data_IF_319352246929
#
_entry.id   IF_319352246929
#
_cell.length_a   1.000
_cell.length_b   1.000
_cell.length_c   1.000
_cell.angle_alpha   90.00
_cell.angle_beta   90.00
_cell.angle_gamma   90.00
#
_symmetry.space_group_name_H-M   'P 1'
#
loop_
_entity.id
_entity.type
_entity.pdbx_description
1 polymer ?
#
# COMPACT_ATOMS: atom_id res chain seq x y z
N UNK A 1 29.09 0.17 -12.05
CA UNK A 1 27.53 -0.94 -11.21
C UNK A 1 26.55 -1.33 -12.38
N UNK A 2 26.17 -0.69 -13.45
CA UNK A 2 25.34 -1.18 -14.79
C UNK A 2 26.05 -2.03 -15.39
N UNK A 3 27.85 -2.68 -15.54
CA UNK A 3 28.55 -3.40 -16.39
C UNK A 3 28.63 -4.81 -15.83
N UNK A 4 27.84 -4.96 -14.64
CA UNK A 4 27.94 -6.46 -14.12
C UNK A 4 26.30 -7.18 -14.34
N UNK A 5 26.07 -8.18 -15.28
CA UNK A 5 24.91 -8.58 -15.56
C UNK A 5 24.42 -9.28 -14.46
N UNK A 6 24.65 -10.04 -13.44
CA UNK A 6 23.96 -9.59 -12.09
C UNK A 6 23.29 -8.41 -11.48
N UNK A 7 23.82 -7.17 -11.24
CA UNK A 7 23.09 -6.31 -11.28
C UNK A 7 22.14 -5.81 -12.08
N UNK A 8 21.86 -6.15 -13.67
CA UNK A 8 20.75 -5.63 -14.10
C UNK A 8 19.58 -6.57 -13.68
N UNK A 9 20.18 -7.54 -13.91
CA UNK A 9 19.07 -8.69 -13.26
C UNK A 9 18.72 -8.13 -12.16
N UNK A 10 19.51 -7.70 -11.03
CA UNK A 10 18.93 -7.61 -9.62
C UNK A 10 17.62 -6.07 -10.12
N UNK A 11 18.47 -5.64 -10.59
CA UNK A 11 17.69 -4.03 -10.71
C UNK A 11 16.47 -4.58 -11.06
N UNK A 12 16.35 -5.04 -12.05
CA UNK A 12 15.11 -5.49 -12.93
C UNK A 12 13.62 -5.88 -12.26
N UNK A 13 14.35 -7.17 -11.72
CA UNK A 13 13.93 -7.97 -10.58
C UNK A 13 13.23 -7.04 -9.29
N UNK A 14 14.18 -6.29 -8.81
CA UNK A 14 13.72 -5.01 -7.90
C UNK A 14 12.78 -3.93 -8.31
N UNK A 15 12.54 -3.84 -9.73
CA UNK A 15 11.87 -2.59 -10.50
C UNK A 15 10.58 -3.57 -10.54
N UNK A 16 10.37 -4.91 -10.57
CA UNK A 16 9.17 -5.77 -11.22
C UNK A 16 8.79 -5.67 -9.89
N UNK A 17 9.42 -6.92 -8.93
CA UNK A 17 8.76 -6.75 -7.50
C UNK A 17 8.29 -5.38 -6.73
N UNK A 18 9.31 -4.12 -6.73
CA UNK A 18 8.65 -2.96 -6.10
C UNK A 18 7.36 -2.24 -6.77
N UNK A 19 6.87 -2.81 -8.03
CA UNK A 19 5.89 -2.17 -8.69
C UNK A 19 4.64 -3.05 -8.67
N UNK A 20 4.68 -4.43 -8.75
CA UNK A 20 3.82 -5.41 -8.75
C UNK A 20 3.22 -5.96 -7.08
N UNK A 21 4.33 -5.85 -6.42
CA UNK A 21 3.72 -5.98 -4.92
C UNK A 21 2.90 -4.87 -4.29
N UNK A 22 2.93 -3.33 -4.46
CA UNK A 22 1.83 -2.85 -4.21
C UNK A 22 0.75 -3.15 -5.13
N UNK A 23 0.62 -3.14 -6.25
CA UNK A 23 -0.53 -3.56 -7.53
C UNK A 23 -1.88 -4.43 -6.42
N UNK A 24 -1.20 -5.40 -5.59
CA UNK A 24 -2.07 -6.59 -4.80
C UNK A 24 -2.30 -5.77 -3.75
N UNK A 25 -1.82 -5.41 -3.36
CA UNK A 25 -1.30 -5.15 -2.00
C UNK A 25 -2.46 -4.17 -1.27
N UNK A 26 -2.60 -3.16 -2.45
CA UNK A 26 -3.81 -1.93 -1.87
C UNK A 26 -5.42 -2.39 -1.93
N UNK A 27 -5.60 -3.64 -2.56
CA UNK A 27 -6.88 -4.66 -2.71
C UNK A 27 -6.65 -5.09 -0.97
N UNK A 28 -6.03 -5.47 -0.42
CA UNK A 28 -5.45 -5.93 0.62
C UNK A 28 -5.27 -5.46 2.24
N UNK A 29 -5.00 -4.43 1.78
CA UNK A 29 -4.76 -3.20 2.88
C UNK A 29 -6.17 -2.21 2.67
N UNK A 30 -7.17 -1.99 1.59
CA UNK A 30 -8.36 -1.81 1.91
C UNK A 30 -9.16 -2.90 2.79
N UNK A 31 -9.49 -3.82 2.81
CA UNK A 31 -9.74 -5.15 3.31
C UNK A 31 -9.73 -5.18 4.52
N UNK A 32 -8.73 -4.55 5.33
CA UNK A 32 -8.05 -4.52 6.37
C UNK A 32 -7.33 -5.56 6.68
N UNK A 33 -6.44 -6.59 6.05
CA UNK A 33 -6.10 -7.01 6.34
C UNK A 33 -5.09 -7.57 5.81
N UNK A 34 -3.59 -6.46 6.28
CA UNK A 34 -2.29 -6.56 5.62
C UNK A 34 -1.73 -7.19 6.25
N UNK A 35 -1.94 -8.17 7.61
CA UNK A 35 -1.22 -9.03 8.05
C UNK A 35 -1.34 -10.73 7.27
N UNK A 36 -2.06 -10.02 6.35
CA UNK A 36 -1.98 -11.61 5.38
C UNK A 36 -0.34 -12.06 4.42
N UNK A 37 0.27 -10.76 3.97
CA UNK A 37 1.24 -11.24 3.36
C UNK A 37 2.85 -11.28 4.40
N UNK A 38 2.20 -11.49 5.92
CA UNK A 38 3.45 -11.85 6.84
C UNK A 38 2.73 -13.61 6.99
N UNK A 39 1.51 -13.76 7.32
CA UNK A 39 1.22 -14.87 7.15
C UNK A 39 1.65 -16.15 5.70
N UNK A 40 1.27 -15.84 4.66
CA UNK A 40 1.67 -16.29 3.56
C UNK A 40 3.30 -16.17 3.26
N UNK A 41 3.86 -15.07 4.25
CA UNK A 41 5.36 -14.96 3.93
C UNK A 41 5.67 -16.79 4.94
N UNK A 42 5.15 -16.60 5.76
CA UNK A 42 5.87 -17.83 6.61
C UNK A 42 5.02 -19.31 6.01
N UNK A 43 3.84 -19.62 5.14
CA UNK A 43 3.64 -20.41 4.62
C UNK A 43 4.72 -20.72 3.36
N UNK A 44 5.13 -19.59 2.86
CA UNK A 44 5.79 -19.73 1.85
C UNK A 44 7.32 -20.15 2.34
N UNK A 45 7.85 -19.91 3.53
CA UNK A 45 8.85 -20.56 4.26
C UNK A 45 9.10 -21.95 4.28
N UNK A 46 7.66 -22.53 5.20
CA UNK A 46 7.16 -23.88 5.37
C UNK A 46 7.58 -24.11 3.82
N UNK A 47 6.81 -24.14 2.63
CA UNK A 47 7.20 -24.16 1.64
C UNK A 47 8.11 -24.77 0.66
N UNK A 48 9.32 -23.67 0.81
CA UNK A 48 10.65 -23.80 0.66
C UNK A 48 11.42 -25.21 1.39
N UNK A 49 11.21 -24.95 3.01
CA UNK A 49 11.90 -26.34 3.56
C UNK A 49 11.15 -27.27 2.90
N UNK A 50 9.92 -27.70 2.67
CA UNK A 50 9.69 -28.66 1.98
C UNK A 50 10.36 -29.05 0.52
N UNK A 51 10.63 -28.04 -0.43
CA UNK A 51 11.42 -28.11 -1.74
C UNK A 51 12.86 -28.58 -1.16
N UNK A 52 13.43 -28.22 -0.09
CA UNK A 52 14.72 -28.33 0.24
C UNK A 52 14.66 -30.10 0.72
N UNK A 53 13.67 -30.08 1.41
CA UNK A 53 13.83 -31.40 2.37
C UNK A 53 13.54 -33.24 1.20
N UNK A 54 12.36 -32.70 -0.13
CA UNK A 54 12.03 -33.35 -1.17
C UNK A 54 13.41 -33.52 -2.27
N UNK A 55 14.50 -32.41 -2.08
CA UNK A 55 15.28 -31.80 -3.53
C UNK A 55 14.73 -31.57 -4.55
N UNK A 56 13.54 -30.89 -4.35
CA UNK A 56 13.34 -29.99 -5.34
C UNK A 56 12.95 -29.05 -5.34
N UNK A 57 12.83 -28.16 -6.65
CA UNK A 57 13.24 -26.52 -6.84
C UNK A 57 11.86 -25.59 -5.79
N UNK A 58 12.80 -25.49 -4.75
CA UNK A 58 12.17 -24.78 -3.13
C UNK A 58 10.80 -23.36 -3.95
N UNK A 59 11.31 -22.69 -4.97
CA UNK A 59 10.57 -21.60 -5.33
C UNK A 59 9.24 -22.38 -5.94
N UNK A 60 9.22 -23.59 -6.48
CA UNK A 60 7.47 -24.08 -7.06
C UNK A 60 6.94 -24.72 -5.98
N UNK A 61 7.97 -25.27 -5.26
CA UNK A 61 7.22 -26.02 -3.91
C UNK A 61 6.32 -24.63 -3.11
N UNK A 62 7.26 -23.73 -2.48
CA UNK A 62 7.05 -22.31 -1.95
C UNK A 62 5.64 -21.97 -2.30
N UNK A 63 5.41 -22.12 -4.54
CA UNK A 63 4.19 -21.77 -4.83
C UNK A 63 3.39 -22.61 -4.28
N UNK A 64 3.24 -23.54 -4.71
CA UNK A 64 2.24 -24.89 -4.58
C UNK A 64 1.02 -24.33 -3.00
N UNK A 65 2.52 -24.60 -1.99
CA UNK A 65 1.93 -24.40 -0.47
C UNK A 65 1.35 -23.11 -0.55
N UNK A 66 1.94 -21.87 -0.90
CA UNK A 66 1.38 -20.52 -0.76
C UNK A 66 0.37 -20.43 -1.23
N UNK A 67 -0.21 -21.11 -2.55
CA UNK A 67 -1.27 -20.78 -3.08
C UNK A 67 -2.51 -21.59 -2.35
N UNK A 68 -2.13 -22.91 -2.27
CA UNK A 68 -3.02 -23.85 -1.59
C UNK A 68 -3.44 -23.20 -0.10
N UNK A 69 -2.70 -22.79 0.83
CA UNK A 69 -3.00 -22.13 1.80
C UNK A 69 -3.57 -21.09 1.69
N UNK A 70 -3.53 -20.21 0.92
CA UNK A 70 -4.31 -19.19 0.26
C UNK A 70 -5.60 -19.27 -0.13
N UNK A 71 -5.93 -20.31 -1.09
CA UNK A 71 -7.07 -20.80 -1.23
C UNK A 71 -8.19 -21.13 0.51
N UNK A 72 -7.49 -22.06 1.01
CA UNK A 72 -7.79 -23.19 2.09
C UNK A 72 -8.37 -21.66 3.25
N UNK A 73 -7.24 -20.65 3.25
CA UNK A 73 -7.64 -20.02 4.35
C UNK A 73 -9.03 -18.96 4.69
N UNK A 74 -8.87 -18.46 2.80
CA UNK A 74 -9.91 -17.50 2.50
C UNK A 74 -11.50 -18.78 2.10
N UNK A 75 -11.95 -19.85 2.08
CA UNK A 75 -12.55 -21.22 2.14
C UNK A 75 -13.09 -20.97 3.60
N UNK A 76 -11.81 -21.20 4.97
CA UNK A 76 -12.46 -20.92 6.22
C UNK A 76 -12.72 -19.97 5.99
N UNK A 77 -12.70 -18.44 5.65
CA UNK A 77 -13.21 -17.26 5.95
C UNK A 77 -14.37 -17.05 5.53
N UNK A 78 -14.99 -17.35 4.15
CA UNK A 78 -16.07 -17.63 3.20
C UNK A 78 -17.13 -18.47 4.16
N UNK A 79 -16.98 -19.59 4.68
CA UNK A 79 -17.63 -20.36 6.32
C UNK A 79 -18.25 -19.70 7.40
N UNK A 80 -17.21 -19.05 7.68
CA UNK A 80 -18.33 -17.90 8.80
C UNK A 80 -17.66 -18.20 10.23
N UNK A 81 -16.64 -19.41 9.96
CA UNK A 81 -16.45 -20.30 11.62
C UNK A 81 -15.27 -19.92 12.49
N UNK A 82 -14.65 -19.13 11.85
CA UNK A 82 -13.36 -18.46 12.44
C UNK A 82 -13.11 -17.04 12.13
N UNK A 83 -12.74 -16.20 13.53
CA UNK A 83 -12.52 -14.49 12.86
C UNK A 83 -11.14 -14.35 12.40
N UNK A 84 -11.15 -13.75 11.28
CA UNK A 84 -10.36 -13.17 10.14
C UNK A 84 -8.70 -13.67 10.70
N UNK A 85 -8.36 -12.98 12.07
CA UNK A 85 -7.32 -12.65 12.43
C UNK A 85 -6.99 -13.88 12.99
N UNK A 86 -7.42 -14.54 13.87
CA UNK A 86 -7.25 -15.83 14.34
C UNK A 86 -6.88 -17.30 13.04
N UNK A 87 -7.67 -17.38 12.13
CA UNK A 87 -6.91 -17.80 11.01
C UNK A 87 -5.68 -17.15 10.61
N UNK A 88 -5.66 -15.72 10.73
CA UNK A 88 -4.71 -15.07 10.12
C UNK A 88 -3.03 -16.26 10.98
N UNK A 89 -3.20 -15.69 12.29
CA UNK A 89 -2.46 -15.85 13.49
C UNK A 89 -2.36 -17.62 13.42
N UNK A 90 -3.09 -18.20 12.80
CA UNK A 90 -2.78 -20.05 12.94
C UNK A 90 -2.05 -19.99 12.10
N UNK A 91 -1.96 -19.08 10.92
CA UNK A 91 -1.01 -19.81 9.77
C UNK A 91 -0.05 -19.27 9.73
N UNK A 92 0.33 -17.92 10.59
CA UNK A 92 1.61 -17.20 10.68
C UNK A 92 2.27 -18.31 11.96
N UNK A 93 1.66 -18.60 12.59
CA UNK A 93 2.57 -19.77 13.62
C UNK A 93 2.97 -21.15 13.25
N UNK A 94 1.94 -21.74 12.65
CA UNK A 94 1.88 -22.96 11.45
C UNK A 94 3.38 -22.88 10.52
N UNK A 95 2.83 -21.81 9.74
CA UNK A 95 3.87 -21.28 8.83
C UNK A 95 5.46 -21.35 9.16
N UNK A 96 5.83 -20.92 10.02
CA UNK A 96 6.84 -20.75 11.35
C UNK A 96 7.40 -22.43 11.44
N UNK A 97 6.65 -22.78 12.66
CA UNK A 97 6.79 -24.12 13.29
C UNK A 97 7.17 -25.06 12.13
N UNK A 98 6.46 -25.28 11.22
CA UNK A 98 6.46 -26.08 10.01
C UNK A 98 7.93 -25.91 9.12
N UNK A 99 8.25 -24.84 9.02
CA UNK A 99 9.52 -24.05 8.22
C UNK A 99 10.44 -24.36 9.19
N UNK A 100 10.49 -23.76 10.31
CA UNK A 100 11.51 -24.46 11.29
C UNK A 100 11.67 -26.26 11.77
N UNK A 101 10.84 -26.58 11.80
CA UNK A 101 11.24 -28.37 12.04
C UNK A 101 11.65 -28.88 10.82
N UNK A 102 11.14 -28.89 9.38
CA UNK A 102 11.39 -29.39 8.23
C UNK A 102 12.83 -29.21 8.29
N UNK A 103 13.30 -27.68 8.60
CA UNK A 103 14.50 -27.30 8.30
C UNK A 103 15.56 -27.98 9.04
N UNK A 104 15.16 -27.87 10.25
CA UNK A 104 16.26 -28.90 11.33
C UNK A 104 16.36 -30.43 11.16
N UNK A 105 15.37 -30.66 10.19
CA UNK A 105 15.53 -32.37 9.87
C UNK A 105 16.29 -32.79 8.56
N UNK A 106 16.88 -31.00 8.05
CA UNK A 106 17.29 -31.25 6.71
C UNK A 106 18.73 -31.81 6.96
N UNK A 107 19.40 -32.43 6.19
CA UNK A 107 21.11 -32.80 6.26
C UNK A 107 21.34 -31.54 5.26
N UNK A 108 22.30 -30.91 6.00
CA UNK A 108 22.59 -29.53 5.27
C UNK A 108 22.00 -27.94 5.33
N UNK A 109 22.70 -26.75 5.82
CA UNK A 109 22.21 -25.46 5.51
C UNK A 109 21.85 -25.00 4.70
N UNK A 110 20.68 -25.28 3.86
CA UNK A 110 20.25 -24.87 2.68
C UNK A 110 20.72 -22.83 3.33
N UNK A 111 20.85 -22.36 2.01
CA UNK A 111 21.10 -20.93 2.31
C UNK A 111 19.81 -20.09 2.68
N UNK A 112 19.35 -20.57 3.59
CA UNK A 112 17.99 -20.05 3.94
C UNK A 112 17.87 -18.48 4.57
N UNK A 113 18.69 -18.57 4.82
CA UNK A 113 19.16 -16.74 4.77
C UNK A 113 18.65 -15.99 3.74
N UNK A 114 19.24 -16.61 2.14
CA UNK A 114 19.03 -15.93 0.76
C UNK A 114 17.03 -15.73 0.81
N UNK A 115 16.58 -17.07 1.31
CA UNK A 115 15.34 -16.51 1.54
C UNK A 115 14.61 -15.80 2.60
N UNK A 116 15.43 -15.71 3.60
CA UNK A 116 14.62 -14.72 4.33
C UNK A 116 14.75 -13.45 4.48
N UNK A 117 16.65 -12.98 3.58
CA UNK A 117 16.30 -11.21 3.81
C UNK A 117 16.76 -10.85 2.71
N UNK A 118 16.82 -12.20 1.61
CA UNK A 118 17.27 -11.40 -0.27
C UNK A 118 18.46 -11.92 -0.25
N UNK A 119 18.54 -12.08 -1.49
CA UNK A 119 20.00 -11.66 -1.78
C UNK A 119 20.11 -11.65 -3.38
N UNK A 120 20.09 -10.07 -3.74
CA UNK A 120 20.67 -9.79 -4.83
C UNK A 120 21.96 -10.57 -5.82
N UNK A 121 22.81 -11.18 -5.40
CA UNK A 121 24.15 -11.70 -6.18
C UNK A 121 23.17 -13.05 -6.51
N UNK A 122 22.07 -14.04 -5.65
CA UNK A 122 21.78 -15.21 -6.14
C UNK A 122 20.48 -15.17 -7.47
N UNK A 123 20.71 -13.98 -7.94
CA UNK A 123 19.43 -14.35 -8.97
C UNK A 123 19.68 -14.24 -10.30
N UNK A 124 19.47 -16.02 -10.51
CA UNK A 124 19.64 -16.24 -12.35
C UNK A 124 18.74 -15.25 -13.06
N UNK A 125 19.16 -15.67 -14.42
CA UNK A 125 18.40 -15.47 -15.37
C UNK A 125 17.22 -16.06 -15.39
N UNK A 126 17.21 -17.67 -15.30
CA UNK A 126 15.70 -18.38 -15.20
C UNK A 126 14.69 -17.72 -13.96
N UNK A 127 15.31 -17.16 -12.85
CA UNK A 127 14.21 -16.45 -12.02
C UNK A 127 13.85 -15.61 -12.38
N UNK A 128 14.74 -14.30 -13.23
CA UNK A 128 14.21 -13.32 -13.92
C UNK A 128 12.82 -13.62 -15.02
N UNK A 129 13.12 -14.97 -15.33
CA UNK A 129 11.86 -15.00 -16.80
C UNK A 129 10.91 -15.50 -15.92
N UNK A 130 11.35 -16.14 -15.11
CA UNK A 130 10.23 -16.71 -13.54
C UNK A 130 9.39 -15.14 -13.21
N UNK A 131 9.72 -14.33 -12.79
CA UNK A 131 9.62 -13.02 -12.15
C UNK A 131 8.57 -12.23 -12.96
N UNK A 132 9.29 -12.47 -14.58
CA UNK A 132 8.24 -11.31 -15.36
C UNK A 132 7.52 -12.19 -15.92
N UNK A 133 7.16 -13.79 -15.66
CA UNK A 133 6.01 -14.41 -16.35
C UNK A 133 4.57 -14.22 -15.35
N UNK A 134 5.39 -14.38 -13.93
CA UNK A 134 4.30 -14.20 -13.02
C UNK A 134 4.10 -12.72 -12.53
N UNK A 135 5.10 -11.88 -12.51
CA UNK A 135 4.51 -10.44 -12.68
C UNK A 135 3.35 -9.60 -13.71
N UNK A 136 4.03 -10.48 -14.67
CA UNK A 136 2.71 -10.14 -15.70
C UNK A 136 1.33 -10.78 -15.53
N UNK A 137 1.33 -11.68 -15.00
CA UNK A 137 0.14 -12.59 -14.60
C UNK A 137 -0.23 -11.84 -13.92
N UNK A 138 0.02 -10.96 -12.64
CA UNK A 138 -0.46 -10.58 -11.45
C UNK A 138 -0.54 -9.24 -11.88
N UNK A 139 -0.14 -8.23 -12.93
CA UNK A 139 -0.17 -7.25 -13.46
C UNK A 139 -1.88 -7.00 -14.17
N UNK A 140 -1.85 -8.25 -14.70
CA UNK A 140 -2.76 -8.75 -16.01
C UNK A 140 -4.08 -8.83 -15.40
N UNK A 141 -3.81 -9.45 -14.36
CA UNK A 141 -4.99 -10.14 -13.04
C UNK A 141 -5.43 -8.57 -12.97
N UNK A 142 -4.74 -8.21 -11.95
CA UNK A 142 -5.10 -7.22 -11.38
C UNK A 142 -5.56 -6.00 -11.61
N UNK A 143 -5.06 -5.14 -13.13
CA UNK A 143 -5.58 -4.40 -13.67
C UNK A 143 -7.31 -4.86 -14.26
N UNK A 144 -7.15 -6.11 -14.97
CA UNK A 144 -8.18 -6.23 -15.93
C UNK A 144 -9.46 -6.27 -14.84
N UNK A 145 -9.29 -7.04 -13.58
CA UNK A 145 -10.38 -6.75 -12.13
C UNK A 145 -10.08 -5.86 -11.46
N UNK A 146 -9.99 -4.95 -11.22
CA UNK A 146 -9.42 -3.18 -10.64
C UNK A 146 -11.27 -3.02 -10.35
N UNK A 147 -11.97 -2.88 -11.27
CA UNK A 147 -13.37 -2.28 -10.90
C UNK A 147 -13.54 -3.21 -9.99
N UNK A 148 -13.80 -4.85 -10.30
CA UNK A 148 -14.82 -5.92 -8.94
C UNK A 148 -13.49 -6.11 -7.81
N UNK A 149 -12.84 -5.94 -7.67
CA UNK A 149 -11.90 -6.00 -6.87
C UNK A 149 -12.16 -4.91 -5.71
N UNK A 150 -11.87 -3.75 -6.47
CA UNK A 150 -12.37 -2.31 -5.60
C UNK A 150 -13.46 -2.30 -5.31
N UNK A 151 -14.78 -2.90 -5.37
CA UNK A 151 -15.64 -3.76 -5.18
C UNK A 151 -15.78 -3.91 -4.08
N UNK A 152 -15.63 -5.73 -4.38
CA UNK A 152 -15.57 -6.26 -3.40
C UNK A 152 -14.52 -5.74 -1.89
N UNK A 153 -13.70 -5.42 -1.97
CA UNK A 153 -12.58 -4.32 -1.39
C UNK A 153 -13.62 -3.18 -0.31
N UNK A 154 -14.40 -2.78 -0.91
CA UNK A 154 -15.34 -1.55 -0.25
C UNK A 154 -16.45 -2.21 0.51
N UNK A 155 -17.38 -3.12 -0.02
CA UNK A 155 -18.11 -3.49 0.46
C UNK A 155 -18.29 -4.81 -0.24
N UNK A 156 -18.07 -5.87 0.58
CA UNK A 156 -18.69 -7.65 0.25
C UNK A 156 -20.02 -7.82 0.33
N UNK A 157 -20.39 -7.22 0.99
CA UNK A 157 -22.12 -7.61 1.33
C UNK A 157 -22.81 -6.89 -0.31
N UNK A 158 -22.63 -5.58 -0.12
CA UNK A 158 -23.52 -4.91 -1.46
C UNK A 158 -22.60 -5.86 -3.16
N UNK A 159 -21.41 -6.14 -2.87
CA UNK A 159 -21.27 -6.73 -4.22
C UNK A 159 -21.67 -7.97 -4.13
N UNK A 160 -22.46 -8.87 -3.55
CA UNK A 160 -22.68 -9.97 -3.57
C UNK A 160 -23.99 -9.69 -3.71
N UNK A 161 -24.79 -8.92 -3.28
CA UNK A 161 -26.05 -8.36 -3.83
C UNK A 161 -26.34 -8.01 -5.19
N UNK A 162 -24.94 -7.80 -6.31
CA UNK A 162 -25.09 -7.09 -7.11
C UNK A 162 -24.24 -8.34 -7.79
N UNK A 163 -24.20 -9.58 -7.82
CA UNK A 163 -24.23 -10.84 -8.18
C UNK A 163 -22.77 -11.09 -8.69
N UNK A 164 -21.43 -10.34 -7.91
CA UNK A 164 -20.31 -10.38 -8.08
C UNK A 164 -19.83 -11.86 -7.40
N UNK A 165 -18.54 -12.98 -8.20
CA UNK A 165 -19.00 -13.78 -7.01
C UNK A 165 -17.43 -13.41 -6.27
N UNK A 166 -18.32 -12.92 -5.01
CA UNK A 166 -16.94 -12.56 -4.37
C UNK A 166 -15.85 -13.40 -3.32
N UNK A 167 -16.71 -14.71 -3.21
CA UNK A 167 -15.83 -15.74 -2.59
C UNK A 167 -14.34 -16.00 -3.66
N UNK A 168 -14.72 -16.35 -4.90
CA UNK A 168 -13.52 -16.47 -6.11
C UNK A 168 -12.86 -15.06 -6.30
N UNK A 169 -13.46 -14.15 -6.15
CA UNK A 169 -12.44 -12.83 -6.36
C UNK A 169 -12.18 -12.51 -5.23
N UNK A 170 -11.89 -13.26 -4.41
CA UNK A 170 -11.44 -12.96 -2.66
C UNK A 170 -9.96 -14.18 -2.88
N UNK A 171 -10.50 -15.00 -3.17
CA UNK A 171 -9.24 -16.61 -3.61
C UNK A 171 -8.72 -16.49 -5.01
N UNK A 172 -9.29 -15.62 -5.38
CA UNK A 172 -7.92 -14.67 -6.63
C UNK A 172 -6.85 -14.21 -6.04
N UNK A 173 -7.68 -12.87 -5.41
CA UNK A 173 -6.55 -11.78 -4.34
C UNK A 173 -6.02 -12.53 -3.65
N UNK A 174 -6.25 -13.46 -2.85
CA UNK A 174 -5.25 -14.37 -1.67
C UNK A 174 -3.90 -14.98 -2.35
N UNK A 175 -4.38 -15.61 -3.71
CA UNK A 175 -3.51 -16.41 -4.85
C UNK A 175 -2.73 -15.52 -5.50
N UNK A 176 -3.06 -14.21 -5.81
CA UNK A 176 -2.22 -13.22 -6.40
C UNK A 176 -1.17 -12.54 -5.28
N UNK A 177 -2.00 -12.20 -4.17
CA UNK A 177 -0.69 -12.34 -2.57
C UNK A 177 0.60 -13.11 -2.25
N UNK A 178 -0.21 -14.46 -2.34
CA UNK A 178 0.57 -15.58 -2.68
C UNK A 178 1.78 -15.63 -3.69
N UNK A 179 1.44 -15.55 -4.84
CA UNK A 179 2.28 -15.77 -5.88
C UNK A 179 3.44 -14.21 -5.79
N UNK A 180 2.99 -13.22 -5.59
CA UNK A 180 3.50 -11.77 -5.03
C UNK A 180 4.70 -12.27 -4.17
N UNK A 181 4.55 -12.75 -3.03
CA UNK A 181 5.31 -13.02 -2.25
C UNK A 181 6.55 -13.90 -2.73
N UNK A 182 5.89 -15.34 -3.19
CA UNK A 182 7.11 -16.37 -3.73
C UNK A 182 7.64 -15.64 -4.86
N UNK A 183 7.40 -14.61 -5.79
CA UNK A 183 8.09 -13.91 -6.87
C UNK A 183 9.38 -12.92 -5.83
N UNK A 184 8.92 -12.37 -4.57
CA UNK A 184 9.63 -11.60 -4.18
C UNK A 184 10.47 -12.13 -3.56
N UNK A 185 10.49 -13.30 -3.13
CA UNK A 185 11.09 -13.75 -1.81
C UNK A 185 12.60 -14.02 -2.02
N UNK A 186 13.13 -13.93 -3.40
CA UNK A 186 14.87 -13.98 -3.74
C UNK A 186 15.50 -12.73 -3.87
N UNK A 187 14.64 -11.53 -3.82
CA UNK A 187 15.22 -10.00 -4.11
C UNK A 187 14.90 -9.50 -2.67
N UNK A 188 13.99 -9.29 -1.55
CA UNK A 188 13.23 -8.81 -0.91
C UNK A 188 13.59 -9.87 0.76
N UNK A 189 12.93 -10.76 0.66
CA UNK A 189 13.45 -11.95 1.39
C UNK A 189 11.69 -12.21 2.30
N UNK A 190 11.59 -13.40 2.64
CA UNK A 190 10.38 -13.32 3.12
C UNK A 190 10.14 -12.55 4.11
N UNK A 191 10.28 -12.34 4.68
CA UNK A 191 10.44 -11.17 6.60
C UNK A 191 9.95 -9.74 5.70
N UNK A 192 10.45 -9.05 4.51
CA UNK A 192 10.59 -8.10 4.39
C UNK A 192 9.57 -7.59 3.22
N UNK A 193 8.72 -8.77 2.25
CA UNK A 193 8.06 -8.52 1.34
C UNK A 193 6.41 -7.38 1.81
N UNK A 194 5.80 -7.98 2.39
CA UNK A 194 4.88 -7.28 3.48
C UNK A 194 4.89 -5.68 3.38
N UNK A 195 5.98 -5.74 4.28
CA UNK A 195 6.21 -4.05 4.19
C UNK A 195 6.55 -3.26 2.51
N UNK A 196 7.41 -4.10 2.11
CA UNK A 196 7.33 -3.34 0.40
C UNK A 196 5.71 -3.44 -0.32
N UNK A 197 5.10 -4.42 0.24
CA UNK A 197 3.59 -4.46 -0.42
C UNK A 197 2.83 -3.54 0.06
N UNK A 198 2.69 -2.89 1.25
CA UNK A 198 2.27 -2.23 2.59
C UNK A 198 2.47 -0.60 2.48
N UNK A 199 4.06 -0.17 3.05
CA UNK A 199 4.46 1.00 2.91
C UNK A 199 4.29 1.87 2.04
N UNK A 200 4.33 1.46 0.39
CA UNK A 200 4.18 2.27 -0.39
C UNK A 200 2.69 2.79 -0.73
N UNK A 201 1.97 2.17 -0.54
CA UNK A 201 0.34 2.35 -0.26
C UNK A 201 -0.10 3.26 0.49
N UNK A 202 0.62 3.09 1.78
CA UNK A 202 0.29 3.82 3.07
C UNK A 202 0.72 5.08 2.46
N UNK A 203 1.97 5.37 2.09
CA UNK A 203 2.43 6.84 1.36
C UNK A 203 1.99 7.28 0.21
N UNK A 204 1.26 6.39 -0.83
CA UNK A 204 0.47 6.96 -2.05
C UNK A 204 -1.07 7.35 -1.49
N UNK A 205 -1.55 6.70 -0.40
CA UNK A 205 -2.75 7.33 -0.17
C UNK A 205 -3.04 8.50 1.23
N UNK A 206 -1.62 9.23 1.83
CA UNK A 206 -1.11 9.90 2.23
C UNK A 206 -1.10 11.34 1.31
N UNK A 207 -0.73 11.11 0.36
CA UNK A 207 -0.65 12.13 -1.11
C UNK A 207 -1.51 12.32 -2.29
N UNK A 208 -2.57 11.21 -2.18
CA UNK A 208 -3.70 10.88 -3.60
C UNK A 208 -5.26 10.82 -2.66
N UNK A 209 -5.99 11.63 -3.57
CA UNK A 209 -7.76 11.73 -3.27
C UNK A 209 -7.80 10.30 -4.06
N UNK A 210 -7.74 10.07 -4.80
CA UNK A 210 -8.39 9.13 -5.43
C UNK A 210 -7.64 7.35 -5.56
N UNK A 211 -8.32 6.44 -5.21
CA UNK A 211 -7.98 5.17 -5.59
C UNK A 211 -7.24 4.78 -6.79
N UNK A 212 -7.78 5.97 -7.88
CA UNK A 212 -6.66 5.52 -9.13
C UNK A 212 -5.38 5.95 -9.05
N UNK A 213 -5.41 7.15 -8.33
CA UNK A 213 -4.13 7.67 -8.10
C UNK A 213 -3.52 6.89 -7.39
N UNK A 214 -3.83 6.77 -6.30
CA UNK A 214 -2.83 6.10 -5.31
C UNK A 214 -2.47 4.62 -5.51
N UNK A 215 -3.40 4.14 -6.43
CA UNK A 215 -2.82 2.87 -6.83
C UNK A 215 -1.57 3.16 -7.92
N UNK A 216 -1.57 3.88 -8.80
CA UNK A 216 -0.38 4.03 -9.52
C UNK A 216 0.73 4.57 -9.22
N UNK A 217 0.75 5.51 -8.08
CA UNK A 217 1.59 6.27 -7.14
C UNK A 217 1.77 5.21 -6.63
N UNK A 218 1.64 4.21 -5.52
CA UNK A 218 1.96 2.92 -4.94
C UNK A 218 3.01 2.18 -5.66
N UNK A 219 2.98 2.33 -7.39
CA UNK A 219 3.58 1.21 -8.26
C UNK A 219 4.87 2.08 -8.14
N UNK A 220 4.79 3.51 -8.59
CA UNK A 220 6.10 4.18 -8.54
C UNK A 220 7.17 4.25 -7.24
N UNK A 221 6.51 4.64 -6.38
CA UNK A 221 7.10 4.55 -4.81
C UNK A 221 7.93 3.50 -4.75
N UNK A 222 7.15 2.16 -4.36
CA UNK A 222 7.52 1.13 -4.52
C UNK A 222 8.75 0.56 -5.97
N UNK A 223 8.72 0.65 -6.75
CA UNK A 223 9.66 0.25 -7.74
C UNK A 223 10.72 1.39 -7.44
N UNK A 224 10.62 2.76 -7.16
CA UNK A 224 11.33 3.52 -6.91
C UNK A 224 12.79 2.98 -5.32
N UNK A 225 11.74 2.74 -4.10
CA UNK A 225 12.40 2.24 -3.42
C UNK A 225 12.96 0.35 -3.51
N UNK A 226 12.16 -0.10 -4.63
CA UNK A 226 13.47 -1.86 -4.70
C UNK A 226 14.64 -0.89 -5.65
N UNK A 227 14.66 -0.06 -6.62
CA UNK A 227 15.22 0.08 -6.99
C UNK A 227 16.47 1.01 -6.36
N UNK A 228 16.23 2.32 -6.04
CA UNK A 228 16.73 2.76 -5.00
C UNK A 228 17.82 1.75 -3.97
N UNK A 229 16.53 1.09 -2.94
CA UNK A 229 17.13 0.25 -2.20
C UNK A 229 18.55 -0.89 -2.50
N UNK A 230 18.42 -1.30 -3.53
CA UNK A 230 19.30 -2.56 -4.49
C UNK A 230 20.36 -1.12 -4.23
N UNK A 231 20.43 -0.56 -5.37
CA UNK A 231 21.65 0.91 -5.55
C UNK A 231 22.44 1.10 -4.07
N UNK A 232 21.61 1.27 -2.89
CA UNK A 232 22.10 1.56 -1.65
C UNK A 232 22.66 0.45 -1.12
N UNK A 233 22.05 -1.29 -0.74
CA UNK A 233 22.57 -1.96 -0.72
C UNK A 233 23.75 -2.43 -1.48
N UNK A 234 23.95 -2.46 -2.60
CA UNK A 234 25.30 -2.36 -3.28
C UNK A 234 26.45 -1.67 -3.18
N UNK A 235 26.33 -0.21 -2.61
CA UNK A 235 27.23 0.47 -2.44
C UNK A 235 27.87 0.47 -1.15
N UNK A 236 26.95 0.13 0.08
CA UNK A 236 27.39 0.30 1.09
C UNK A 236 27.06 -1.03 1.79
N UNK A 237 27.27 -2.40 0.99
CA UNK A 237 27.44 -3.83 1.46
C UNK A 237 26.43 -4.50 2.54
N UNK A 238 24.77 -3.89 2.07
CA UNK A 238 23.84 -4.12 3.39
C UNK A 238 22.75 -4.91 3.08
N UNK A 239 22.15 -5.84 3.41
CA UNK A 239 21.82 -6.61 3.06
C UNK A 239 20.44 -5.80 2.30
N UNK A 240 20.25 -6.52 1.10
CA UNK A 240 19.36 -6.14 -0.02
C UNK A 240 17.81 -5.37 0.73
N UNK A 241 17.12 -6.55 0.95
CA UNK A 241 15.87 -6.53 1.80
C UNK A 241 15.72 -5.44 2.57
N UNK A 242 16.14 -5.40 3.50
CA UNK A 242 16.39 -4.47 4.89
C UNK A 242 16.64 -2.85 4.62
N UNK A 243 17.10 -3.02 3.22
CA UNK A 243 17.71 -1.70 3.07
C UNK A 243 16.66 -1.40 1.77
N UNK A 244 15.80 -1.73 1.20
CA UNK A 244 14.75 -1.27 0.16
C UNK A 244 13.19 -1.22 0.97
N UNK A 245 12.98 -1.87 2.53
CA UNK A 245 12.37 -1.47 3.62
C UNK A 245 12.41 0.01 4.25
N UNK A 246 13.81 -0.29 4.52
CA UNK A 246 13.99 1.19 5.37
C UNK A 246 14.01 2.31 4.37
N UNK A 247 14.56 2.19 3.07
CA UNK A 247 13.72 3.46 2.21
C UNK A 247 12.74 4.01 1.99
N UNK A 248 11.67 2.63 1.77
CA UNK A 248 10.10 2.84 1.89
C UNK A 248 9.76 3.71 2.72
N UNK A 249 10.46 3.08 4.48
CA UNK A 249 10.05 3.44 5.69
C UNK A 249 10.29 5.26 5.53
N UNK A 250 11.59 5.52 5.32
CA UNK A 250 11.94 6.69 5.00
C UNK A 250 11.45 7.26 4.44
N UNK A 251 10.74 7.42 3.09
CA UNK A 251 9.69 7.80 2.05
C UNK A 251 8.43 8.09 2.45
N UNK A 252 7.98 7.54 3.46
CA UNK A 252 6.59 7.16 4.14
C UNK A 252 6.75 8.45 5.23
N UNK A 253 7.68 8.46 6.12
CA UNK A 253 8.26 9.29 7.23
C UNK A 253 8.17 10.35 6.62
N UNK A 254 9.08 10.45 5.23
CA UNK A 254 9.33 12.14 4.70
C UNK A 254 7.77 12.37 4.17
N UNK A 255 6.56 11.30 3.99
CA UNK A 255 6.01 12.45 3.37
C UNK A 255 4.40 12.86 4.55
N UNK A 256 4.70 12.02 6.04
CA UNK A 256 3.91 12.45 6.79
C UNK A 256 4.19 13.69 7.17
N UNK A 257 5.91 13.95 7.69
CA UNK A 257 6.32 15.33 8.09
C UNK A 257 5.79 15.92 7.24
N UNK A 258 6.11 15.57 5.71
CA UNK A 258 5.67 17.18 4.21
C UNK A 258 3.95 17.22 4.60
N UNK A 259 3.24 16.16 5.25
CA UNK A 259 1.99 16.85 5.19
C UNK A 259 1.72 17.23 6.11
N UNK A 260 2.70 17.07 7.24
CA UNK A 260 2.17 17.67 8.34
C UNK A 260 2.31 18.98 8.52
N UNK A 261 3.47 19.45 8.03
CA UNK A 261 4.21 20.62 7.92
C UNK A 261 3.59 21.57 6.63
N UNK A 262 2.94 21.22 5.75
CA UNK A 262 1.55 21.30 4.93
C UNK A 262 0.73 21.54 5.33
N UNK A 263 -0.05 21.42 6.65
CA UNK A 263 -1.54 21.50 7.64
C UNK A 263 -1.02 22.79 8.31
N UNK A 264 -0.16 22.38 8.65
CA UNK A 264 0.68 23.80 9.58
C UNK A 264 0.77 24.66 8.98
N UNK A 265 1.37 25.18 7.86
CA UNK A 265 1.41 26.25 7.30
C UNK A 265 -0.31 26.98 6.57
N UNK A 266 -1.02 25.55 5.86
CA UNK A 266 -1.90 26.44 6.06
C UNK A 266 -3.25 26.45 6.89
N UNK A 267 -3.12 26.28 8.17
CA UNK A 267 -3.85 26.62 9.50
C UNK A 267 -2.87 28.24 9.59
N UNK A 268 -2.19 28.26 9.70
CA UNK A 268 -1.06 29.32 9.63
C UNK A 268 -1.56 30.16 9.04
N UNK A 269 -2.06 30.19 7.76
CA UNK A 269 -2.03 31.25 6.65
C UNK A 269 -3.60 31.70 7.11
N UNK A 270 -4.23 30.74 7.38
CA UNK A 270 -6.11 30.97 7.36
C UNK A 270 -6.24 31.54 8.81
N UNK A 271 -5.26 31.27 9.58
CA UNK A 271 -5.42 32.21 11.13
C UNK A 271 -5.11 33.28 10.68
N UNK A 272 -3.62 33.83 9.96
CA UNK A 272 -3.46 35.30 8.96
C UNK A 272 -4.59 36.10 8.42
N UNK A 273 -5.02 35.19 7.70
CA UNK A 273 -5.78 36.15 6.84
C UNK A 273 -7.28 36.20 7.53
N UNK A 274 -7.52 35.60 8.72
CA UNK A 274 -8.76 35.75 9.51
C UNK A 274 -8.86 36.80 10.97
N UNK A 275 -8.03 37.53 10.71
CA UNK A 275 -7.51 38.59 11.89
C UNK A 275 -8.46 39.76 11.08
N UNK A 276 -9.77 39.51 11.03
CA UNK A 276 -10.88 40.55 11.44
C UNK A 276 -11.06 41.18 12.49
N UNK A 277 -11.06 42.84 12.25
CA UNK A 277 -11.68 43.65 13.29
C UNK A 277 -12.49 43.31 14.59
N UNK A 278 -12.08 43.52 15.64
CA UNK A 278 -13.00 43.29 16.40
C UNK A 278 -14.24 44.37 16.26
N UNK A 279 -15.41 43.51 15.75
CA UNK A 279 -16.30 44.24 15.95
C UNK A 279 -17.25 44.38 16.98
N UNK A 280 -17.91 45.85 17.19
CA UNK A 280 -18.92 45.57 18.42
C UNK A 280 -20.44 44.99 18.67
N UNK A 281 -20.45 44.33 16.97
CA UNK A 281 -21.76 43.50 17.11
C UNK A 281 -21.50 41.88 16.09
N UNK A 282 -22.33 40.89 16.32
CA UNK A 282 -22.42 39.92 15.47
C UNK A 282 -23.03 39.88 14.64
N UNK A 283 -22.82 39.56 12.62
CA UNK A 283 -23.18 39.55 11.56
C UNK A 283 -24.28 38.64 12.06
N UNK A 284 -25.84 39.03 11.89
CA UNK A 284 -26.76 37.74 11.73
C UNK A 284 -27.57 38.68 10.52
N UNK A 285 -28.65 37.63 10.22
CA UNK A 285 -29.49 38.54 8.96
C UNK A 285 -30.38 39.88 9.12
N UNK A 286 -30.69 40.31 10.72
CA UNK A 286 -31.25 41.04 11.24
C UNK A 286 -30.32 42.23 11.52
N UNK A 287 -29.05 42.53 10.96
CA UNK A 287 -27.81 43.64 10.95
C UNK A 287 -28.13 44.43 10.18
N UNK A 288 -28.53 45.57 10.18
CA UNK A 288 -28.30 46.93 9.20
C UNK A 288 -27.12 46.51 8.59
N UNK A 289 -26.12 45.82 8.46
CA UNK A 289 -25.63 45.51 7.06
C UNK A 289 -25.74 44.84 6.04
N UNK A 290 -25.73 44.84 4.64
CA UNK A 290 -25.87 44.55 3.38
C UNK A 290 -25.55 43.13 3.45
N UNK A 291 -26.43 42.14 3.40
CA UNK A 291 -25.69 40.60 2.88
C UNK A 291 -25.91 40.18 1.73
N UNK A 292 -24.61 39.80 1.18
CA UNK A 292 -24.54 39.33 -0.21
C UNK A 292 -24.47 38.13 -0.38
N UNK A 293 -25.43 36.90 -0.83
CA UNK A 293 -25.09 35.72 -1.25
C UNK A 293 -23.72 35.52 -2.11
N UNK A 294 -23.25 34.23 -1.72
CA UNK A 294 -21.73 33.68 -2.16
C UNK A 294 -21.96 32.26 -1.63
N UNK A 295 -22.10 31.51 -3.16
CA UNK A 295 -22.41 29.65 -3.11
C UNK A 295 -23.30 29.69 -2.19
N UNK A 296 -23.26 28.82 -0.74
CA UNK A 296 -23.69 28.16 0.26
C UNK A 296 -23.94 29.11 1.30
N UNK A 297 -23.74 29.79 1.23
CA UNK A 297 -23.81 31.31 2.80
C UNK A 297 -23.74 32.37 1.94
N UNK A 298 -24.13 33.39 3.43
CA UNK A 298 -24.39 34.98 3.21
C UNK A 298 -22.97 35.42 3.52
N UNK A 299 -22.37 36.61 3.15
CA UNK A 299 -21.72 37.63 3.69
C UNK A 299 -22.32 38.62 3.53
N UNK A 300 -21.66 39.62 5.03
CA UNK A 300 -22.00 40.86 4.93
C UNK A 300 -20.44 41.65 4.41
N UNK A 301 -21.85 43.07 3.90
CA UNK A 301 -20.91 44.08 3.68
C UNK A 301 -20.45 44.88 4.61
N UNK A 302 -19.53 45.41 5.06
CA UNK A 302 -19.00 46.10 6.08
C UNK A 302 -18.07 46.89 5.17
N UNK A 303 -17.91 48.35 5.57
CA UNK A 303 -16.73 49.50 4.34
C UNK A 303 -16.82 49.23 3.01
N UNK A 304 -14.98 48.59 2.98
CA UNK A 304 -14.74 47.86 1.49
C UNK A 304 -14.36 46.23 1.25
N UNK A 305 -15.16 45.80 2.79
CA UNK A 305 -14.68 44.25 2.16
C UNK A 305 -15.93 43.25 2.48
N UNK A 306 -16.23 42.22 2.41
CA UNK A 306 -17.01 41.18 3.03
C UNK A 306 -16.53 40.29 4.37
N UNK A 307 -17.51 39.91 5.16
CA UNK A 307 -17.37 39.42 6.33
C UNK A 307 -18.13 38.24 6.10
N UNK A 308 -17.84 36.94 6.28
CA UNK A 308 -18.31 35.88 6.71
C UNK A 308 -17.79 35.00 7.75
N UNK A 309 -19.19 35.05 8.73
CA UNK A 309 -18.68 34.74 10.04
C UNK A 309 -18.62 32.81 10.03
N UNK A 310 -17.85 32.91 10.59
CA UNK A 310 -17.30 31.19 10.95
C UNK A 310 -16.86 30.81 12.07
N UNK A 311 -17.15 30.00 12.47
CA UNK A 311 -17.30 29.39 14.09
C UNK A 311 -16.72 30.61 14.90
N UNK A 312 -16.97 31.30 15.46
CA UNK A 312 -16.91 32.42 15.93
C UNK A 312 -15.83 33.38 15.67
N UNK A 313 -15.07 33.61 14.12
CA UNK A 313 -14.87 34.99 13.99
C UNK A 313 -15.08 35.06 11.92
N UNK A 314 -14.64 36.22 11.98
CA UNK A 314 -14.86 36.62 10.70
C UNK A 314 -13.78 36.38 9.35
N UNK A 315 -14.38 35.87 8.28
CA UNK A 315 -12.98 35.75 7.16
C UNK A 315 -13.56 36.98 6.52
N UNK A 316 -12.55 37.84 6.40
CA UNK A 316 -12.16 38.63 5.33
C UNK A 316 -12.33 38.60 3.86
N UNK A 317 -12.76 39.33 3.08
CA UNK A 317 -12.52 39.50 1.27
C UNK A 317 -12.55 40.37 1.29
N UNK A 318 -11.94 40.92 0.30
CA UNK A 318 -11.92 42.47 -0.81
C UNK A 318 -13.42 42.31 -1.51
N UNK A 319 -13.98 43.20 -1.83
CA UNK A 319 -14.80 43.77 -3.03
C UNK A 319 -14.21 43.00 -4.45
N UNK A 320 -14.26 42.31 -4.43
CA UNK A 320 -13.96 41.61 -6.13
C UNK A 320 -14.96 42.82 -6.76
N UNK A 321 -14.53 42.99 -8.26
CA UNK A 321 -14.73 43.88 -8.75
C UNK A 321 -16.03 43.43 -9.67
N UNK A 322 -15.95 41.70 -9.54
CA UNK A 322 -16.62 41.21 -10.10
C UNK A 322 -17.98 40.59 -9.12
N UNK A 323 -18.53 40.89 -8.04
CA UNK A 323 -19.40 40.70 -7.19
C UNK A 323 -20.73 41.62 -7.50
N UNK A 324 -21.66 40.75 -8.02
CA UNK A 324 -23.32 41.39 -7.58
C UNK A 324 -23.29 42.20 -6.56
N UNK A 325 -24.01 43.79 -7.30
CA UNK A 325 -24.17 44.46 -5.98
C UNK A 325 -25.44 43.99 -5.83
N UNK A 326 -24.95 44.75 -4.24
CA UNK A 326 -26.33 44.63 -3.05
C UNK A 326 -27.46 44.88 -3.99
N UNK A 327 -28.52 44.16 -3.64
CA UNK A 327 -30.04 44.95 -4.01
C UNK A 327 -30.45 45.21 -3.53
N UNK A 328 -30.99 46.19 -3.60
CA UNK A 328 -31.57 48.04 -2.60
C UNK A 328 -33.22 46.79 -1.68
#
# INVERSE_FOLDING_TARGET
MLQFDFMQRALLAALLVGAVAPMVGIFVVQRGLSLIGDALGHVALAGVAVGVVMQAQPVWTALAVAVLAAVVIEALRARGGTASDVALALMFHTGIALGVVLISTSPGTANLENYLFGAITTTSSADLRLFVVLGVVVAVATTLLRPRLFAVAQDEVYSRSQGLPVTALNMLLSALVAVTIVMSMRVVGLLLISALMIVPIATSQLLTRSFAAAWWMAMVLGALSGVGGVVVSYTYDLPSGGTIVLLAVAVYALAVLGTWVARRVRVGRHRRASLAEHHAHEHHPDCEHPAVPHGDHLDYLHGDHLHHPHEGHYDERPLDASAPAPRP
#
